data_IF_405643992357
#
_entry.id   IF_405643992357
#
_cell.length_a   1.000
_cell.length_b   1.000
_cell.length_c   1.000
_cell.angle_alpha   90.00
_cell.angle_beta   90.00
_cell.angle_gamma   90.00
#
_symmetry.space_group_name_H-M   'P 1'
#
loop_
_entity.id
_entity.type
_entity.pdbx_description
1 polymer ?
#
# COMPACT_ATOMS: atom_id res chain seq x y z
N UNK A 1 -7.05 33.97 -16.46
CA UNK A 1 -5.89 34.28 -17.71
C UNK A 1 -5.47 35.37 -16.74
N UNK A 2 -4.08 35.85 -16.12
CA UNK A 2 -2.49 35.28 -16.17
C UNK A 2 -2.05 35.57 -14.48
N UNK A 3 -1.89 33.92 -13.95
CA UNK A 3 -0.43 33.81 -13.71
C UNK A 3 0.81 34.78 -13.05
N UNK A 4 0.95 34.64 -12.00
CA UNK A 4 1.78 34.67 -11.11
C UNK A 4 2.37 36.07 -10.95
N UNK A 5 3.34 35.96 -9.49
CA UNK A 5 4.85 36.82 -9.36
C UNK A 5 4.97 36.59 -7.58
N UNK A 6 5.53 35.73 -7.20
CA UNK A 6 5.69 35.75 -5.71
C UNK A 6 7.54 36.15 -5.75
N UNK A 7 8.37 36.76 -5.38
CA UNK A 7 9.55 37.06 -5.07
C UNK A 7 10.21 36.40 -4.57
N UNK A 8 11.27 35.99 -4.48
CA UNK A 8 12.83 35.32 -3.74
C UNK A 8 12.62 35.09 -2.17
N UNK A 9 12.70 33.97 -1.71
CA UNK A 9 14.50 33.98 -1.18
C UNK A 9 14.46 35.28 -0.15
N UNK A 10 14.69 34.97 1.42
CA UNK A 10 15.52 33.92 1.94
C UNK A 10 14.96 34.21 3.88
N UNK A 11 14.90 33.08 4.47
CA UNK A 11 15.77 32.98 5.61
C UNK A 11 15.33 31.27 6.13
N UNK A 12 15.77 30.27 6.36
CA UNK A 12 15.97 29.37 7.02
C UNK A 12 17.52 29.30 8.02
N UNK A 13 17.06 29.45 9.19
CA UNK A 13 18.29 29.02 10.16
C UNK A 13 18.14 28.40 11.05
N UNK A 14 18.23 26.98 10.96
CA UNK A 14 18.26 25.67 11.72
C UNK A 14 19.47 25.64 11.16
N UNK A 15 20.64 26.16 12.18
CA UNK A 15 22.12 25.26 12.52
C UNK A 15 21.61 23.99 13.47
N UNK A 16 22.66 22.85 13.07
CA UNK A 16 22.19 21.87 13.83
C UNK A 16 23.47 20.84 12.94
N UNK A 17 24.43 20.55 13.14
CA UNK A 17 25.86 20.24 12.54
C UNK A 17 25.41 17.99 13.18
N UNK A 18 25.94 17.17 12.83
CA UNK A 18 25.51 16.05 12.40
C UNK A 18 25.39 15.06 13.76
N UNK A 19 24.57 14.71 14.50
CA UNK A 19 24.45 12.95 15.02
C UNK A 19 24.41 12.49 14.17
N UNK A 20 25.52 11.22 13.88
CA UNK A 20 25.56 10.36 13.13
C UNK A 20 24.89 9.45 13.95
N UNK A 21 23.82 9.55 13.81
CA UNK A 21 22.61 8.15 14.47
C UNK A 21 23.09 7.57 13.34
N UNK A 22 23.44 6.39 13.00
CA UNK A 22 23.38 5.09 12.42
C UNK A 22 21.81 4.61 12.95
N UNK A 23 20.85 5.47 12.84
CA UNK A 23 19.15 5.05 12.54
C UNK A 23 19.74 3.89 10.71
N UNK A 24 19.69 2.61 11.35
CA UNK A 24 18.84 2.22 10.31
C UNK A 24 17.87 2.36 10.00
N UNK A 25 17.75 3.56 9.08
CA UNK A 25 16.99 3.86 8.71
C UNK A 25 16.01 2.32 7.93
N UNK A 26 14.81 1.90 8.60
CA UNK A 26 14.49 1.00 7.24
C UNK A 26 14.58 1.33 6.14
N UNK A 27 15.19 0.59 5.28
CA UNK A 27 15.44 0.36 3.88
C UNK A 27 13.77 0.92 3.04
N UNK A 28 13.95 1.78 2.62
CA UNK A 28 12.49 2.70 1.92
C UNK A 28 11.41 1.31 1.65
N UNK A 29 10.86 1.06 1.61
CA UNK A 29 10.02 -0.16 1.42
C UNK A 29 10.00 0.00 -0.28
N UNK A 30 9.77 1.06 -0.43
CA UNK A 30 9.79 1.79 -2.16
C UNK A 30 11.36 2.39 -2.49
N UNK A 31 12.24 1.62 -3.05
CA UNK A 31 13.42 2.08 -3.62
C UNK A 31 13.47 3.90 -4.19
N UNK A 32 14.04 4.43 -3.90
CA UNK A 32 14.06 5.84 -4.19
C UNK A 32 13.11 6.93 -3.70
N UNK A 33 12.23 6.05 -2.86
CA UNK A 33 11.27 7.20 -2.28
C UNK A 33 11.21 7.71 -1.16
N UNK A 34 10.58 8.50 -0.34
CA UNK A 34 10.05 8.75 1.12
C UNK A 34 9.14 8.39 1.22
N UNK A 35 8.58 8.64 2.97
CA UNK A 35 7.24 8.54 3.35
C UNK A 35 6.34 9.41 2.73
N UNK A 36 5.04 9.43 2.46
CA UNK A 36 4.31 10.24 2.29
C UNK A 36 3.66 10.75 3.85
N UNK A 37 3.27 12.36 2.94
CA UNK A 37 2.42 12.84 4.20
C UNK A 37 0.74 11.67 4.66
N UNK A 38 0.86 11.65 5.57
CA UNK A 38 -0.91 10.80 5.99
C UNK A 38 -2.01 11.83 4.98
N UNK A 39 -3.00 11.00 4.51
CA UNK A 39 -3.95 11.00 3.63
C UNK A 39 -3.36 11.60 2.43
N UNK A 40 -1.91 11.35 1.65
CA UNK A 40 -1.54 12.08 -0.04
C UNK A 40 -1.94 10.57 -0.81
N UNK A 41 -2.86 9.68 0.03
CA UNK A 41 -3.39 8.75 -0.95
C UNK A 41 -4.65 7.96 -0.81
N UNK A 42 -5.50 9.12 -0.58
CA UNK A 42 -6.60 8.04 0.15
C UNK A 42 -7.51 6.75 -0.43
N UNK A 43 -7.50 6.78 -1.43
CA UNK A 43 -7.14 5.99 -2.59
C UNK A 43 -6.57 4.23 -2.78
N UNK A 44 -5.22 4.13 -1.65
CA UNK A 44 -4.30 3.37 -1.54
C UNK A 44 -5.13 2.10 -0.91
N UNK A 45 -5.24 1.15 -1.13
CA UNK A 45 -5.13 0.05 -0.43
C UNK A 45 -4.98 -1.08 0.20
N UNK A 46 -4.64 -1.49 1.51
CA UNK A 46 -3.58 -2.94 2.18
C UNK A 46 -4.58 -4.13 1.87
N UNK A 47 -3.85 -4.86 0.99
CA UNK A 47 -4.71 -6.36 0.64
C UNK A 47 -3.89 -7.49 1.67
N UNK A 48 -4.63 -7.53 2.52
CA UNK A 48 -3.81 -8.47 3.12
C UNK A 48 -4.28 -10.06 3.46
N UNK A 49 -3.08 -10.51 3.87
CA UNK A 49 -3.34 -12.29 3.68
C UNK A 49 -3.19 -12.81 4.91
N UNK A 50 -3.82 -13.23 5.86
CA UNK A 50 -3.47 -13.56 7.45
C UNK A 50 -3.01 -12.62 8.33
N UNK A 51 -3.61 -11.40 8.01
CA UNK A 51 -3.37 -10.43 8.75
C UNK A 51 -2.28 -9.51 8.78
N UNK A 52 -1.26 -10.03 7.00
CA UNK A 52 -0.09 -9.31 6.34
C UNK A 52 -0.36 -8.80 5.58
N UNK A 53 0.02 -7.77 5.37
CA UNK A 53 0.32 -7.00 3.56
C UNK A 53 0.77 -7.89 2.62
N UNK A 54 -0.12 -8.05 1.85
CA UNK A 54 0.50 -9.22 0.35
C UNK A 54 0.51 -8.38 -1.12
N UNK A 55 -0.64 -7.68 -1.01
CA UNK A 55 -0.54 -6.75 -2.04
C UNK A 55 -1.33 -5.42 -1.97
N UNK A 56 -0.95 -3.81 -2.87
CA UNK A 56 -1.47 -2.94 -3.00
C UNK A 56 -3.04 -3.06 -3.99
N UNK A 57 -3.55 -2.23 -3.63
CA UNK A 57 -4.78 -1.90 -4.32
C UNK A 57 -5.78 -0.50 -4.45
N UNK A 58 -6.10 0.15 -5.45
CA UNK A 58 -6.86 1.30 -5.78
C UNK A 58 -8.04 1.22 -5.46
N UNK A 59 -8.67 2.00 -4.59
CA UNK A 59 -10.49 2.49 -4.82
C UNK A 59 -10.69 2.99 -5.38
N UNK A 60 -11.39 2.45 -6.80
CA UNK A 60 -12.23 3.22 -7.88
C UNK A 60 -13.49 3.32 -7.54
N UNK A 61 -14.24 2.86 -6.80
CA UNK A 61 -15.49 3.32 -6.05
C UNK A 61 -15.63 3.05 -4.49
N UNK A 62 -16.92 3.31 -4.15
CA UNK A 62 -17.72 3.23 -2.54
C UNK A 62 -17.07 1.90 -2.59
N UNK A 63 -17.26 1.21 -3.40
CA UNK A 63 -16.96 -0.74 -2.92
C UNK A 63 -16.45 -1.43 -3.84
N UNK A 64 -15.56 -0.64 -5.01
CA UNK A 64 -15.16 -0.99 -5.92
C UNK A 64 -13.44 -0.98 -5.78
N UNK A 65 -12.25 -2.13 -5.42
CA UNK A 65 -11.08 -1.87 -6.21
C UNK A 65 -10.34 -2.66 -6.32
N UNK A 66 -9.85 -2.13 -7.35
CA UNK A 66 -8.67 -2.55 -8.80
C UNK A 66 -7.28 -2.64 -7.88
N UNK A 67 -6.96 -4.30 -8.32
CA UNK A 67 -5.56 -4.55 -8.31
C UNK A 67 -5.39 -5.95 -8.98
N UNK A 68 -3.96 -6.21 -8.94
CA UNK A 68 -3.67 -7.92 -10.06
C UNK A 68 -4.67 -8.75 -9.74
N UNK A 69 -5.01 -9.38 -10.37
CA UNK A 69 -5.81 -10.96 -10.41
C UNK A 69 -4.72 -12.03 -9.64
N UNK A 70 -3.39 -12.27 -9.60
CA UNK A 70 -2.34 -13.09 -9.34
C UNK A 70 -2.48 -12.29 -7.31
N UNK A 71 -3.17 -11.26 -7.21
CA UNK A 71 -3.42 -11.34 -5.62
C UNK A 71 -4.22 -12.09 -4.88
N UNK A 72 -5.46 -12.27 -5.80
CA UNK A 72 -6.50 -13.53 -5.60
C UNK A 72 -6.19 -14.79 -5.56
N UNK A 73 -4.87 -15.67 -5.32
CA UNK A 73 -4.52 -16.73 -5.03
C UNK A 73 -5.09 -17.38 -4.27
N UNK A 74 -5.19 -16.56 -3.07
CA UNK A 74 -5.79 -17.46 -1.66
C UNK A 74 -7.21 -16.92 -1.49
N UNK A 75 -8.10 -18.02 -0.42
CA UNK A 75 -9.34 -17.55 -0.80
C UNK A 75 -9.44 -16.81 0.46
N UNK A 76 -8.73 -16.14 1.70
CA UNK A 76 -9.10 -15.26 2.78
C UNK A 76 -8.31 -14.09 2.78
N UNK A 77 -8.83 -12.98 1.44
CA UNK A 77 -7.49 -11.96 1.56
C UNK A 77 -9.17 -11.08 2.59
N UNK A 78 -8.32 -10.03 3.47
CA UNK A 78 -8.77 -8.85 3.75
C UNK A 78 -8.53 -7.59 2.94
N UNK A 79 -8.93 -6.43 2.72
CA UNK A 79 -9.26 -5.23 2.34
C UNK A 79 -9.41 -4.18 3.80
N UNK A 80 -8.12 -3.36 3.50
CA UNK A 80 -8.02 -2.24 4.29
C UNK A 80 -7.74 -1.32 3.49
N UNK A 81 -8.54 -0.24 4.32
CA UNK A 81 -9.33 1.20 3.36
C UNK A 81 -8.32 2.40 4.62
N UNK A 82 -8.02 3.13 4.58
CA UNK A 82 -7.38 4.37 5.19
C UNK A 82 -5.97 4.00 5.92
N UNK A 83 -5.46 2.59 5.87
CA UNK A 83 -4.33 2.47 6.14
C UNK A 83 -3.08 3.74 6.25
N UNK A 84 -2.27 3.78 6.97
CA UNK A 84 -1.24 4.88 6.56
C UNK A 84 -0.16 3.81 7.34
N UNK A 85 0.26 3.41 8.28
CA UNK A 85 1.32 3.40 9.40
C UNK A 85 0.65 1.56 10.08
N UNK A 86 1.16 0.82 9.05
CA UNK A 86 0.70 -0.63 9.00
C UNK A 86 1.75 -1.17 10.89
N UNK A 87 2.41 -1.00 11.54
CA UNK A 87 2.96 -1.15 12.78
C UNK A 87 1.79 -0.58 13.71
N UNK A 88 1.08 0.22 13.69
CA UNK A 88 0.32 0.94 14.38
C UNK A 88 -1.50 0.54 14.14
N UNK A 89 -2.34 0.33 15.13
CA UNK A 89 -3.75 0.35 14.82
C UNK A 89 -4.17 1.81 15.00
N UNK A 90 -4.61 1.98 13.70
CA UNK A 90 -5.61 3.44 13.24
C UNK A 90 -6.94 3.47 13.80
N UNK A 91 -7.69 3.79 14.65
CA UNK A 91 -9.00 3.86 14.67
C UNK A 91 -10.20 3.93 13.64
N UNK A 92 -9.36 4.95 12.15
CA UNK A 92 -9.96 5.41 11.44
C UNK A 92 -9.67 4.28 9.89
N UNK A 93 -9.08 3.34 10.27
CA UNK A 93 -8.80 2.31 9.54
C UNK A 93 -9.90 1.11 9.20
N UNK A 94 -10.54 0.63 8.14
CA UNK A 94 -11.38 -0.53 7.81
C UNK A 94 -10.87 -1.30 7.20
N UNK A 95 -11.05 -2.58 8.14
CA UNK A 95 -11.27 -3.89 7.75
C UNK A 95 -12.27 -4.37 7.33
N UNK A 96 -12.09 -4.62 5.71
CA UNK A 96 -13.28 -5.29 5.13
C UNK A 96 -13.24 -6.39 4.47
N UNK A 97 -14.32 -6.99 4.45
CA UNK A 97 -14.03 -8.86 3.96
C UNK A 97 -14.78 -8.74 2.24
N UNK A 98 -13.96 -9.13 1.54
CA UNK A 98 -14.02 -9.34 0.07
C UNK A 98 -15.44 -9.94 -0.23
N UNK A 99 -16.34 -9.28 -0.68
CA UNK A 99 -17.72 -10.24 -1.33
C UNK A 99 -17.51 -10.83 -2.67
N UNK A 100 -16.84 -10.01 -3.52
CA UNK A 100 -16.70 -11.02 -4.82
C UNK A 100 -15.05 -10.62 -5.44
N UNK A 101 -14.51 -11.56 -6.26
CA UNK A 101 -13.73 -11.25 -6.77
C UNK A 101 -13.91 -11.29 -8.30
N UNK A 102 -13.56 -10.11 -9.59
CA UNK A 102 -13.98 -10.75 -10.85
C UNK A 102 -12.47 -10.42 -11.45
N UNK A 103 -11.75 -11.29 -11.85
CA UNK A 103 -10.76 -11.60 -12.65
C UNK A 103 -11.42 -11.03 -14.02
N UNK A 104 -9.91 -10.32 -14.71
CA UNK A 104 -10.08 -10.06 -15.80
C UNK A 104 -10.11 -11.06 -16.70
N UNK A 105 -11.40 -11.51 -17.90
CA UNK A 105 -11.59 -12.48 -18.35
C UNK A 105 -10.70 -13.07 -19.72
N UNK A 106 -9.02 -12.64 -19.59
CA UNK A 106 -8.28 -13.44 -20.16
C UNK A 106 -6.75 -13.68 -19.29
N UNK A 107 -7.47 -13.37 -17.76
CA UNK A 107 -6.46 -13.63 -17.18
C UNK A 107 -6.82 -15.21 -16.63
N UNK A 108 -5.65 -16.48 -16.53
CA UNK A 108 -6.29 -18.11 -15.98
C UNK A 108 -5.51 -17.24 -14.54
N UNK A 109 -6.22 -17.30 -14.04
CA UNK A 109 -5.87 -17.67 -12.35
C UNK A 109 -5.76 -19.24 -12.32
N UNK A 110 -4.26 -19.68 -12.12
CA UNK A 110 -3.95 -21.14 -11.47
C UNK A 110 -4.28 -21.22 -10.32
N UNK A 111 -4.99 -21.63 -9.62
CA UNK A 111 -4.82 -22.35 -8.31
C UNK A 111 -3.54 -22.76 -8.37
N UNK A 112 -2.78 -22.47 -7.69
CA UNK A 112 -1.70 -23.19 -7.59
C UNK A 112 -1.85 -24.60 -5.78
N UNK A 113 -2.35 -25.40 -7.08
CA UNK A 113 -2.24 -26.86 -6.02
C UNK A 113 -1.01 -27.48 -5.97
N UNK A 114 0.16 -26.87 -5.54
CA UNK A 114 1.52 -27.36 -5.34
C UNK A 114 1.36 -28.39 -4.39
N UNK A 115 0.25 -29.06 -3.98
CA UNK A 115 0.23 -30.42 -3.51
C UNK A 115 0.64 -31.54 -4.82
N UNK A 116 2.10 -31.57 -5.19
CA UNK A 116 2.27 -33.11 -5.74
C UNK A 116 1.97 -34.11 -4.80
N UNK A 117 1.40 -35.22 -5.00
CA UNK A 117 1.07 -36.11 -4.66
C UNK A 117 2.55 -36.51 -3.77
N UNK A 118 3.01 -36.89 -2.71
CA UNK A 118 4.22 -37.56 -2.49
C UNK A 118 4.27 -39.11 -3.12
N UNK A 119 5.08 -38.89 -4.15
CA UNK A 119 4.94 -40.43 -5.02
C UNK A 119 5.95 -41.49 -4.03
N UNK A 120 5.00 -42.24 -3.66
CA UNK A 120 5.60 -43.68 -3.46
C UNK A 120 6.16 -43.78 -1.73
#
# INVERSE_FOLDING_TARGET
VLRGLWPSLVEVLSTAEPSLQNVTQPRSRIVGGSPAPPGSWPWLVNLQLDGALMCGGVLVDSSWVVTAAHCFASSQIHTVVGEFDITKTDPDEQVLKVNRVIPHPKVKIQVVNNCSPASH
#
